data_IF_033340368775
#
_entry.id   IF_033340368775
#
_cell.length_a   1.000
_cell.length_b   1.000
_cell.length_c   1.000
_cell.angle_alpha   90.00
_cell.angle_beta   90.00
_cell.angle_gamma   90.00
#
_symmetry.space_group_name_H-M   'P 1'
#
loop_
_entity.id
_entity.type
_entity.pdbx_description
1 polymer ?
#
# COMPACT_ATOMS: atom_id res chain seq x y z
N UNK A 1 -0.67 13.60 -12.48
CA UNK A 1 0.51 13.94 -12.62
C UNK A 1 1.55 13.50 -13.23
N UNK A 2 2.76 14.40 -14.38
CA UNK A 2 3.24 14.02 -15.09
C UNK A 2 4.69 14.06 -14.23
N UNK A 3 5.43 12.94 -14.81
CA UNK A 3 7.05 13.29 -13.86
C UNK A 3 7.75 12.24 -14.97
N UNK A 4 9.05 12.42 -15.15
CA UNK A 4 10.03 12.23 -15.63
C UNK A 4 11.45 10.86 -15.39
N UNK A 5 11.55 10.03 -15.89
CA UNK A 5 12.71 9.19 -15.37
C UNK A 5 13.43 9.40 -16.95
N UNK A 6 14.08 9.81 -16.88
CA UNK A 6 15.60 9.98 -17.99
C UNK A 6 14.62 10.44 -19.47
N UNK A 7 14.76 9.92 -20.26
CA UNK A 7 13.65 10.24 -21.65
C UNK A 7 12.28 9.84 -21.38
N UNK A 8 11.58 8.72 -20.67
CA UNK A 8 10.42 8.70 -20.40
C UNK A 8 9.80 9.40 -19.77
N UNK A 9 8.40 9.69 -20.21
CA UNK A 9 7.68 10.65 -19.56
C UNK A 9 6.60 9.32 -19.22
N UNK A 10 6.01 9.55 -17.51
CA UNK A 10 5.07 8.96 -16.91
C UNK A 10 4.02 9.70 -16.59
N UNK A 11 2.28 9.47 -16.49
CA UNK A 11 1.38 9.70 -16.25
C UNK A 11 0.86 9.28 -14.99
N UNK A 12 0.34 9.89 -13.76
CA UNK A 12 -0.31 8.91 -12.73
C UNK A 12 -1.72 9.91 -12.77
N UNK A 13 -2.81 8.84 -13.01
CA UNK A 13 -4.11 9.90 -12.34
C UNK A 13 -4.41 9.93 -11.24
N UNK A 14 -4.95 10.80 -10.02
CA UNK A 14 -5.12 10.68 -9.24
C UNK A 14 -6.66 9.90 -8.86
N UNK A 15 -7.78 10.06 -9.55
CA UNK A 15 -8.81 8.95 -9.72
C UNK A 15 -8.43 7.99 -10.00
N UNK A 16 -7.46 7.72 -10.97
CA UNK A 16 -7.28 5.99 -11.17
C UNK A 16 -6.50 5.13 -9.68
N UNK A 17 -5.78 6.27 -8.95
CA UNK A 17 -4.90 5.51 -7.40
C UNK A 17 -6.42 5.81 -6.91
N UNK A 18 -7.38 6.58 -7.06
CA UNK A 18 -8.56 6.41 -5.80
C UNK A 18 -9.36 5.44 -5.94
N UNK A 19 -9.37 5.10 -7.43
CA UNK A 19 -10.08 3.54 -7.53
C UNK A 19 -9.70 2.43 -7.64
N UNK A 20 -8.46 2.42 -7.59
CA UNK A 20 -7.14 1.35 -6.91
C UNK A 20 -7.33 1.09 -5.67
N UNK A 21 -7.34 2.26 -5.03
CA UNK A 21 -7.52 2.30 -3.47
C UNK A 21 -8.89 1.69 -2.74
N UNK A 22 -9.81 2.42 -3.75
CA UNK A 22 -10.51 1.38 -3.13
C UNK A 22 -11.15 0.25 -3.45
N UNK A 23 -10.87 -0.67 -4.45
CA UNK A 23 -10.79 -2.12 -4.71
C UNK A 23 -9.63 -2.47 -3.71
N UNK A 24 -8.83 -1.69 -3.21
CA UNK A 24 -7.85 -2.83 -1.99
C UNK A 24 -8.98 -2.52 -0.82
N UNK A 25 -9.04 -1.67 -0.64
CA UNK A 25 -10.14 -1.25 0.66
C UNK A 25 -11.52 -2.36 0.43
N UNK A 26 -12.19 -2.64 -0.20
CA UNK A 26 -13.25 -3.20 -0.51
C UNK A 26 -13.11 -4.73 -0.88
N UNK A 27 -12.12 -5.42 -0.55
CA UNK A 27 -11.62 -6.79 -0.58
C UNK A 27 -12.36 -7.10 0.85
N UNK A 28 -11.93 -8.60 0.70
CA UNK A 28 -11.84 -9.48 1.48
C UNK A 28 -10.45 -9.80 1.97
N UNK A 29 -10.19 -10.20 3.58
CA UNK A 29 -8.95 -10.22 3.65
C UNK A 29 -8.32 -11.93 3.15
N UNK A 30 -8.69 -12.43 2.62
CA UNK A 30 -8.66 -13.81 1.63
C UNK A 30 -8.42 -12.97 0.62
N UNK A 31 -8.73 -12.53 -0.30
CA UNK A 31 -8.95 -11.78 -1.36
C UNK A 31 -7.42 -10.87 -1.21
N UNK A 32 -7.22 -9.96 -0.22
CA UNK A 32 -6.72 -9.25 -0.24
C UNK A 32 -5.26 -9.54 0.44
N UNK A 33 -5.14 -10.90 1.00
CA UNK A 33 -3.88 -11.90 1.25
C UNK A 33 -3.08 -12.27 -0.54
N UNK A 34 -4.30 -12.25 -1.06
CA UNK A 34 -4.16 -12.87 -2.84
C UNK A 34 -3.02 -11.90 -3.40
N UNK A 35 -3.26 -10.72 -3.07
CA UNK A 35 -2.90 -9.52 -4.13
C UNK A 35 -1.94 -9.02 -3.28
N UNK A 36 -1.02 -9.11 -2.28
CA UNK A 36 -0.52 -8.61 -1.43
C UNK A 36 0.71 -7.56 -2.68
N UNK A 37 1.21 -8.73 -3.20
CA UNK A 37 2.32 -8.05 -4.04
C UNK A 37 1.70 -6.51 -4.77
N UNK A 38 0.88 -6.88 -4.83
CA UNK A 38 -0.09 -5.68 -5.98
C UNK A 38 -0.71 -4.75 -4.54
N UNK A 39 -0.77 -4.76 -3.82
CA UNK A 39 -1.21 -3.96 -2.73
C UNK A 39 -0.04 -3.06 -2.16
N UNK A 40 1.29 -3.93 -2.16
CA UNK A 40 2.40 -3.41 -1.75
C UNK A 40 2.97 -2.64 -2.69
N UNK A 41 3.08 -2.64 -4.30
CA UNK A 41 3.53 -2.04 -5.40
C UNK A 41 2.64 -0.54 -5.40
N UNK A 42 1.26 -0.91 -4.89
CA UNK A 42 0.83 0.56 -4.72
C UNK A 42 0.82 1.39 -3.87
N UNK A 43 1.19 0.70 -2.66
CA UNK A 43 1.60 1.40 -1.22
C UNK A 43 2.99 2.37 -1.03
N UNK A 44 3.96 1.42 -2.09
CA UNK A 44 5.45 1.88 -2.32
C UNK A 44 4.81 3.42 -3.18
N UNK A 45 4.41 3.57 -4.33
CA UNK A 45 3.61 4.55 -5.19
C UNK A 45 3.06 5.55 -4.67
N UNK A 46 2.26 5.10 -3.59
CA UNK A 46 1.14 6.41 -2.61
C UNK A 46 1.94 6.66 -2.20
N UNK A 47 2.88 6.16 -0.94
CA UNK A 47 3.52 6.55 -0.26
C UNK A 47 4.67 7.99 -0.86
N UNK A 48 5.51 7.34 -2.03
CA UNK A 48 6.36 7.98 -2.73
C UNK A 48 5.47 9.25 -2.98
N UNK A 49 4.29 9.27 -4.08
CA UNK A 49 3.35 10.40 -4.22
C UNK A 49 2.66 11.52 -3.19
N UNK A 50 2.53 10.79 -2.14
CA UNK A 50 2.62 11.84 -1.27
C UNK A 50 3.18 12.50 -0.11
N UNK A 51 4.33 11.99 -0.50
CA UNK A 51 5.91 12.28 0.32
C UNK A 51 5.89 12.05 1.35
N UNK A 52 5.22 10.89 1.92
CA UNK A 52 5.42 10.78 3.80
C UNK A 52 6.92 9.90 3.95
N UNK A 53 6.80 10.55 5.25
CA UNK A 53 8.09 10.28 5.90
C UNK A 53 8.42 9.02 5.61
N UNK A 54 9.83 8.43 5.59
CA UNK A 54 10.30 6.99 5.52
C UNK A 54 10.34 6.66 6.84
N UNK A 55 9.92 7.52 8.24
CA UNK A 55 9.53 6.49 9.56
C UNK A 55 8.19 6.13 9.47
N UNK A 56 7.35 6.73 8.67
CA UNK A 56 5.84 6.24 8.56
C UNK A 56 6.18 4.62 7.39
N UNK A 57 6.87 4.87 6.52
CA UNK A 57 6.62 4.03 5.46
C UNK A 57 7.73 2.59 5.60
N UNK A 58 8.77 2.89 6.33
CA UNK A 58 10.16 1.75 6.33
C UNK A 58 10.33 1.10 7.53
N UNK A 59 9.91 1.72 8.61
CA UNK A 59 10.26 1.66 10.00
C UNK A 59 9.44 0.08 10.43
N UNK A 60 9.72 -0.11 11.98
CA UNK A 60 9.18 -1.54 11.63
C UNK A 60 7.09 -1.55 11.97
N UNK A 61 6.95 -0.55 11.97
CA UNK A 61 5.38 0.11 11.98
C UNK A 61 5.09 0.96 10.45
N UNK A 62 5.95 0.70 9.74
CA UNK A 62 5.54 1.65 8.53
C UNK A 62 4.81 0.72 7.37
N UNK A 63 4.02 1.09 6.83
CA UNK A 63 2.95 0.30 5.68
C UNK A 63 3.79 -0.63 4.86
N UNK A 64 4.59 -0.15 4.38
CA UNK A 64 5.36 -0.82 3.45
C UNK A 64 6.50 -2.26 3.79
N UNK A 65 7.08 -1.79 5.02
CA UNK A 65 7.61 -2.91 5.99
C UNK A 65 6.06 -4.18 6.72
N UNK A 66 4.93 -3.68 7.02
CA UNK A 66 4.13 -4.22 7.43
C UNK A 66 3.32 -5.41 6.27
N UNK A 67 3.32 -4.82 5.18
CA UNK A 67 2.66 -5.39 4.15
C UNK A 67 4.02 -6.60 3.35
N UNK A 68 5.63 -6.01 3.36
CA UNK A 68 6.52 -6.95 3.30
C UNK A 68 5.74 -8.55 4.57
N UNK A 69 6.26 -7.82 5.64
CA UNK A 69 6.14 -9.17 6.54
C UNK A 69 4.78 -9.96 6.35
N UNK A 70 4.10 -9.54 5.64
CA UNK A 70 2.30 -10.27 5.29
C UNK A 70 2.87 -11.38 3.89
N UNK A 71 3.54 -11.28 3.32
CA UNK A 71 4.62 -12.10 2.51
C UNK A 71 5.13 -12.34 2.95
N UNK A 72 6.41 -12.37 3.07
CA UNK A 72 7.46 -12.76 4.10
C UNK A 72 7.26 -13.84 4.65
N UNK A 73 6.53 -13.62 5.53
CA UNK A 73 5.81 -14.44 6.88
C UNK A 73 4.94 -14.90 6.43
N UNK A 74 4.73 -15.60 5.77
CA UNK A 74 3.32 -15.73 4.93
C UNK A 74 2.79 -16.94 5.91
N UNK A 75 1.71 -17.11 6.79
CA UNK A 75 0.85 -17.99 7.73
C UNK A 75 1.97 -17.84 9.10
N UNK A 76 2.42 -17.02 9.68
CA UNK A 76 2.81 -16.94 10.68
C UNK A 76 1.70 -16.23 11.33
N UNK A 77 1.08 -16.72 12.60
CA UNK A 77 0.20 -16.50 13.20
C UNK A 77 0.06 -14.94 14.34
N UNK A 78 1.48 -14.67 14.63
CA UNK A 78 1.77 -13.55 15.04
C UNK A 78 1.72 -12.02 14.13
N UNK A 79 1.73 -12.74 12.66
CA UNK A 79 1.73 -11.54 12.14
C UNK A 79 0.17 -11.69 10.82
N UNK A 80 -0.34 -12.61 11.33
CA UNK A 80 -1.95 -12.75 10.43
C UNK A 80 -3.31 -12.06 12.25
N UNK A 81 -2.54 -12.31 13.19
CA UNK A 81 -3.39 -11.79 14.47
C UNK A 81 -3.34 -10.37 14.20
N UNK A 82 -2.30 -9.52 13.11
CA UNK A 82 -2.40 -8.37 13.05
C UNK A 82 -3.41 -7.76 11.44
N UNK A 83 -3.57 -8.55 10.84
CA UNK A 83 -3.64 -8.34 9.78
C UNK A 83 -5.14 -7.37 9.42
N UNK A 84 -5.69 -6.96 10.36
CA UNK A 84 -6.97 -6.02 11.14
C UNK A 84 -6.43 -4.75 10.85
N UNK A 85 -5.22 -4.44 11.89
CA UNK A 85 -4.17 -3.06 11.92
C UNK A 85 -3.51 -2.94 10.58
N UNK A 86 -2.95 -3.83 10.44
CA UNK A 86 -2.49 -3.41 8.63
C UNK A 86 -3.38 -2.73 7.74
N UNK A 87 -4.58 -3.52 7.91
CA UNK A 87 -5.73 -3.05 6.51
C UNK A 87 -6.04 -1.48 7.04
N UNK A 88 -6.02 -1.47 8.71
CA UNK A 88 -6.85 -0.48 9.15
C UNK A 88 -5.37 0.87 8.56
N UNK A 89 -4.39 0.67 8.77
CA UNK A 89 -3.35 1.21 8.35
C UNK A 89 -3.03 1.77 7.11
N UNK A 90 -2.94 0.44 6.37
CA UNK A 90 -2.90 0.86 5.20
C UNK A 90 -4.71 1.76 4.14
N UNK A 91 -5.45 1.83 4.83
CA UNK A 91 -7.10 2.22 5.04
C UNK A 91 -6.32 3.56 4.63
N UNK A 92 -5.99 4.07 6.15
CA UNK A 92 -6.18 5.38 6.92
C UNK A 92 -4.75 6.26 6.03
N UNK A 93 -3.84 5.37 5.98
CA UNK A 93 -2.41 6.27 5.66
C UNK A 93 -2.11 6.48 3.66
N UNK A 94 -2.92 6.00 2.92
CA UNK A 94 -2.87 5.66 1.60
C UNK A 94 -4.52 6.00 1.19
N UNK A 95 -5.13 6.70 2.08
CA UNK A 95 -6.65 7.38 1.40
C UNK A 95 -6.09 8.47 0.61
N UNK A 96 -6.25 8.80 -0.44
CA UNK A 96 -6.65 9.97 -1.17
C UNK A 96 -7.84 10.83 -1.06
N UNK A 97 -7.87 12.29 -0.62
CA UNK A 97 -8.98 12.72 -0.61
C UNK A 97 -9.69 13.19 -2.07
N UNK A 98 -11.16 13.30 -0.75
CA UNK A 98 -12.58 12.97 -2.09
C UNK A 98 -12.42 14.45 -3.17
#
# INVERSE_FOLDING_TARGET
MDYRIDENCYSASYQDLREEHGRFIGMTDKRFLKELPAALHFAVFVCWFKELPASAVLSDEGIVHQLTHLIHLKGEPLVMSRLGEIRELFNKQLRLAS
#
